data_IF_231821984257
#
_entry.id   IF_231821984257
#
_cell.length_a   1.000
_cell.length_b   1.000
_cell.length_c   1.000
_cell.angle_alpha   90.00
_cell.angle_beta   90.00
_cell.angle_gamma   90.00
#
_symmetry.space_group_name_H-M   'P 1'
#
loop_
_entity.id
_entity.type
_entity.pdbx_description
1 polymer ?
#
# COMPACT_ATOMS: atom_id res chain seq x y z
N UNK A 1 14.77 -23.60 48.16
CA UNK A 1 13.77 -24.58 46.98
C UNK A 1 12.47 -23.47 46.95
N UNK A 2 11.73 -23.08 47.69
CA UNK A 2 10.82 -21.45 47.26
C UNK A 2 11.11 -20.44 46.31
N UNK A 3 12.08 -20.11 46.36
CA UNK A 3 12.69 -18.99 45.42
C UNK A 3 13.36 -19.47 44.32
N UNK A 4 13.70 -20.54 43.75
CA UNK A 4 13.89 -21.36 42.67
C UNK A 4 12.42 -21.56 41.64
N UNK A 5 11.53 -21.53 42.63
CA UNK A 5 9.93 -22.23 41.96
C UNK A 5 9.43 -20.67 41.52
N UNK A 6 9.66 -20.22 42.17
CA UNK A 6 8.68 -18.82 42.08
C UNK A 6 9.54 -18.10 40.84
N UNK A 7 10.60 -17.88 40.65
CA UNK A 7 11.92 -17.95 39.15
C UNK A 7 11.19 -18.44 38.52
N UNK A 8 11.16 -19.67 38.72
CA UNK A 8 10.79 -20.27 37.39
C UNK A 8 9.24 -20.09 36.69
N UNK A 9 8.45 -19.73 37.74
CA UNK A 9 6.96 -19.21 37.54
C UNK A 9 6.83 -17.93 36.47
N UNK A 10 7.83 -17.29 36.95
CA UNK A 10 8.08 -16.05 36.45
C UNK A 10 8.92 -15.95 35.20
N UNK A 11 9.65 -16.63 35.23
CA UNK A 11 10.37 -16.74 33.77
C UNK A 11 9.54 -17.59 32.53
N UNK A 12 8.46 -18.10 33.13
CA UNK A 12 7.23 -18.90 32.23
C UNK A 12 6.44 -17.59 31.63
N UNK A 13 5.93 -16.89 32.71
CA UNK A 13 4.81 -15.50 32.52
C UNK A 13 5.61 -15.15 31.54
N UNK A 14 7.38 -14.60 31.87
CA UNK A 14 7.80 -13.38 31.03
C UNK A 14 7.86 -14.12 29.49
N UNK A 15 7.82 -15.39 29.02
CA UNK A 15 7.90 -15.75 27.58
C UNK A 15 6.65 -15.81 27.17
N UNK A 16 5.60 -16.39 28.01
CA UNK A 16 3.95 -16.01 27.51
C UNK A 16 3.57 -14.82 27.35
N UNK A 17 4.18 -13.52 27.56
CA UNK A 17 3.78 -12.46 27.48
C UNK A 17 4.61 -12.16 26.13
N UNK A 18 5.81 -12.37 25.93
CA UNK A 18 6.49 -12.13 24.66
C UNK A 18 6.09 -13.19 23.54
N UNK A 19 5.68 -14.53 23.48
CA UNK A 19 4.94 -14.93 22.56
C UNK A 19 3.74 -14.31 22.07
N UNK A 20 3.06 -13.90 22.87
CA UNK A 20 1.40 -13.28 22.53
C UNK A 20 1.79 -11.75 21.98
N UNK A 21 2.69 -11.18 22.87
CA UNK A 21 2.97 -9.80 21.63
C UNK A 21 3.65 -10.14 20.65
N UNK A 22 4.25 -11.20 19.97
CA UNK A 22 4.31 -11.29 18.97
C UNK A 22 3.71 -11.73 17.83
N UNK A 23 2.99 -12.88 18.19
CA UNK A 23 1.07 -13.53 17.63
C UNK A 23 0.65 -12.04 17.37
N UNK A 24 -0.05 -11.10 18.35
CA UNK A 24 -0.46 -9.82 18.31
C UNK A 24 0.03 -8.94 16.75
N UNK A 25 0.86 -8.51 17.57
CA UNK A 25 2.07 -7.71 15.86
C UNK A 25 1.77 -8.31 14.50
N UNK A 26 1.82 -10.05 14.49
CA UNK A 26 1.79 -10.68 13.34
C UNK A 26 0.40 -10.39 12.78
N UNK A 27 -0.76 -11.27 13.70
CA UNK A 27 -1.79 -10.75 13.61
C UNK A 27 -2.31 -9.39 13.11
N UNK A 28 -1.96 -8.36 13.30
CA UNK A 28 -2.46 -6.87 12.86
C UNK A 28 -1.44 -6.56 11.75
N UNK A 29 -0.37 -7.20 11.39
CA UNK A 29 0.56 -6.76 9.57
C UNK A 29 -0.15 -7.38 8.85
N UNK A 30 -0.75 -8.95 8.87
CA UNK A 30 -1.89 -9.58 7.86
C UNK A 30 -3.04 -8.83 8.14
N UNK A 31 -3.89 -8.03 8.98
CA UNK A 31 -5.01 -7.70 8.60
C UNK A 31 -4.90 -6.46 7.67
N UNK A 32 -3.99 -5.63 8.13
CA UNK A 32 -3.43 -4.56 7.49
C UNK A 32 -3.11 -4.97 6.50
N UNK A 33 -2.75 -6.37 5.33
CA UNK A 33 -2.18 -6.06 4.52
C UNK A 33 -3.53 -6.71 3.77
N UNK A 34 -4.38 -7.59 4.21
CA UNK A 34 -5.74 -7.42 3.59
C UNK A 34 -6.28 -6.68 3.55
N UNK A 35 -6.45 -5.76 4.50
CA UNK A 35 -7.15 -4.11 3.87
C UNK A 35 -6.82 -3.70 2.32
N UNK A 36 -5.30 -3.62 2.53
CA UNK A 36 -4.62 -3.25 1.42
C UNK A 36 -5.20 -4.26 -0.32
N UNK A 37 -5.21 -5.64 0.38
CA UNK A 37 -6.00 -6.20 -1.08
C UNK A 37 -7.48 -5.78 -1.36
N UNK A 38 -8.22 -5.37 -0.28
CA UNK A 38 -9.75 -5.44 -0.30
C UNK A 38 -9.51 -3.95 -1.48
N UNK A 39 -8.63 -2.89 -1.06
CA UNK A 39 -8.54 -1.77 -2.21
C UNK A 39 -8.10 -2.26 -3.25
N UNK A 40 -7.11 -3.03 -3.20
CA UNK A 40 -6.84 -3.26 -4.85
C UNK A 40 -7.87 -4.22 -5.28
N UNK A 41 -8.82 -5.10 -4.78
CA UNK A 41 -9.56 -5.60 -5.44
C UNK A 41 -10.67 -4.88 -6.04
N UNK A 42 -10.73 -3.46 -4.78
CA UNK A 42 -12.57 -2.51 -5.56
C UNK A 42 -11.62 -1.51 -5.91
N UNK A 43 -10.26 -1.72 -6.73
CA UNK A 43 -9.56 -1.09 -8.17
C UNK A 43 -9.99 -1.43 -9.23
N UNK A 44 -9.67 -2.61 -8.85
CA UNK A 44 -9.87 -3.91 -10.22
C UNK A 44 -11.03 -3.75 -11.21
N UNK A 45 -11.78 -4.38 -9.78
CA UNK A 45 -13.33 -4.45 -9.81
C UNK A 45 -14.01 -2.84 -10.84
N UNK A 46 -13.61 -1.70 -9.96
CA UNK A 46 -13.82 -0.17 -10.74
C UNK A 46 -13.30 -0.20 -12.19
N UNK A 47 -12.42 -0.66 -12.15
CA UNK A 47 -12.02 -1.33 -13.59
C UNK A 47 -12.50 -1.94 -14.94
N UNK A 48 -12.73 -2.79 -13.94
CA UNK A 48 -13.70 -3.65 -15.26
C UNK A 48 -15.11 -3.50 -15.06
N UNK A 49 -15.87 -2.69 -14.70
CA UNK A 49 -17.07 -2.12 -14.40
C UNK A 49 -16.71 -0.93 -15.82
N UNK A 50 -15.90 -0.06 -15.20
CA UNK A 50 -15.51 0.84 -16.73
C UNK A 50 -15.26 0.37 -17.94
N UNK A 51 -14.61 -0.56 -18.09
CA UNK A 51 -14.24 -1.63 -19.48
C UNK A 51 -15.71 -2.19 -20.24
N UNK A 52 -16.14 -2.31 -19.18
CA UNK A 52 -17.35 -3.12 -19.78
C UNK A 52 -18.64 -2.12 -19.74
N UNK A 53 -18.58 -0.71 -19.41
CA UNK A 53 -18.92 0.37 -20.07
C UNK A 53 -18.38 1.54 -20.73
N UNK A 54 -16.88 1.04 -20.87
CA UNK A 54 -16.00 1.70 -22.18
C UNK A 54 -16.52 1.77 -23.68
N UNK A 55 -17.90 1.15 -24.08
CA UNK A 55 -18.29 1.91 -24.89
C UNK A 55 -18.57 3.43 -24.95
N UNK A 56 -19.06 3.76 -23.76
CA UNK A 56 -19.22 5.60 -23.51
C UNK A 56 -18.54 5.90 -22.33
N UNK A 57 -17.72 5.49 -21.37
CA UNK A 57 -16.71 6.46 -20.27
C UNK A 57 -15.61 6.04 -20.14
N UNK A 58 -14.23 6.95 -20.23
CA UNK A 58 -12.99 6.23 -20.12
C UNK A 58 -12.65 6.30 -18.49
N UNK A 59 -11.61 5.50 -18.28
CA UNK A 59 -11.44 5.24 -17.21
C UNK A 59 -9.99 5.69 -16.10
N UNK A 60 -10.69 6.38 -14.71
CA UNK A 60 -10.10 7.15 -13.87
C UNK A 60 -9.14 6.70 -12.72
N UNK A 61 -8.21 4.90 -12.98
CA UNK A 61 -7.15 5.17 -12.53
C UNK A 61 -5.87 5.01 -13.62
N UNK A 62 -4.72 5.46 -13.02
CA UNK A 62 -4.01 5.35 -13.48
C UNK A 62 -2.69 4.16 -13.41
N UNK A 63 -2.31 3.40 -14.12
CA UNK A 63 -1.55 1.85 -13.89
C UNK A 63 -0.31 2.90 -13.98
N UNK A 64 0.99 2.76 -13.22
CA UNK A 64 2.44 2.60 -13.58
C UNK A 64 2.66 1.41 -13.71
N UNK A 65 3.40 0.83 -15.00
CA UNK A 65 3.66 -0.43 -14.94
C UNK A 65 5.37 -0.32 -15.52
N UNK A 66 5.75 -0.56 -14.32
CA UNK A 66 7.81 -0.46 -14.56
C UNK A 66 8.23 -2.11 -14.72
N UNK A 67 8.16 -1.64 -16.34
CA UNK A 67 9.13 -2.83 -17.42
C UNK A 67 10.67 -2.22 -17.32
N UNK A 68 11.05 -3.29 -16.86
CA UNK A 68 12.73 -3.81 -16.86
C UNK A 68 13.29 -4.26 -17.98
N UNK A 69 12.95 -3.03 -19.29
CA UNK A 69 13.58 -3.65 -20.86
C UNK A 69 14.57 -2.51 -20.78
N UNK A 70 15.58 -2.41 -21.50
CA UNK A 70 16.68 -1.44 -21.68
C UNK A 70 16.45 -0.95 -23.05
N UNK A 71 15.73 -0.78 -23.29
CA UNK A 71 14.89 0.21 -24.58
C UNK A 71 14.10 1.07 -23.97
N UNK A 72 14.29 2.36 -24.42
CA UNK A 72 13.40 3.49 -24.93
C UNK A 72 12.30 3.54 -23.24
N UNK A 73 12.46 4.15 -22.87
CA UNK A 73 11.43 4.90 -21.77
C UNK A 73 10.62 5.59 -22.82
N UNK A 74 9.58 5.19 -23.35
CA UNK A 74 8.14 5.23 -24.02
C UNK A 74 7.29 5.01 -23.25
N UNK A 75 7.69 6.31 -21.81
CA UNK A 75 6.22 6.46 -21.54
C UNK A 75 4.90 6.32 -22.45
N UNK A 76 4.37 5.16 -22.77
CA UNK A 76 2.93 5.87 -23.09
C UNK A 76 2.30 6.66 -22.71
N UNK A 77 2.71 7.88 -22.40
CA UNK A 77 1.49 8.66 -21.71
C UNK A 77 0.39 8.25 -22.78
N UNK A 78 -0.44 7.49 -22.53
CA UNK A 78 -1.75 6.86 -22.82
C UNK A 78 -2.46 8.65 -22.50
N UNK A 79 -2.73 9.36 -23.74
CA UNK A 79 -3.38 10.69 -23.49
C UNK A 79 -4.83 10.35 -22.76
N UNK A 80 -5.24 10.20 -21.86
CA UNK A 80 -6.26 9.98 -21.22
C UNK A 80 -5.94 10.89 -19.88
N UNK A 81 -6.56 12.26 -19.88
CA UNK A 81 -7.14 13.31 -19.13
C UNK A 81 -7.67 12.19 -18.30
N UNK A 82 -7.34 11.66 -17.19
CA UNK A 82 -8.09 10.77 -15.68
C UNK A 82 -8.42 11.62 -14.88
N UNK A 83 -9.85 11.79 -14.91
CA UNK A 83 -10.12 13.18 -14.01
C UNK A 83 -9.75 12.31 -12.42
N UNK A 84 -8.86 12.29 -12.20
CA UNK A 84 -8.18 12.46 -10.59
C UNK A 84 -9.23 12.95 -9.74
N UNK A 85 -10.00 13.69 -9.82
CA UNK A 85 -11.06 14.37 -8.82
C UNK A 85 -12.05 13.11 -8.48
N UNK A 86 -12.31 12.06 -9.38
CA UNK A 86 -13.32 11.33 -9.10
C UNK A 86 -12.62 10.06 -8.47
N UNK A 87 -11.41 10.09 -8.04
CA UNK A 87 -10.76 8.90 -6.94
C UNK A 87 -10.52 9.40 -5.42
N UNK A 88 -10.17 10.98 -5.45
CA UNK A 88 -10.05 11.70 -4.57
C UNK A 88 -11.57 12.04 -3.71
N UNK A 89 -12.77 12.18 -4.69
CA UNK A 89 -14.23 12.12 -3.89
C UNK A 89 -14.65 11.06 -2.91
N UNK A 90 -13.56 9.57 -3.31
CA UNK A 90 -13.79 8.71 -2.65
C UNK A 90 -12.98 8.12 -1.17
N UNK A 91 -13.55 9.28 -0.55
CA UNK A 91 -12.87 9.31 1.21
C UNK A 91 -13.31 7.99 1.57
N UNK A 92 -11.95 7.31 2.26
CA UNK A 92 -12.28 6.03 2.55
C UNK A 92 -11.32 6.67 3.70
N UNK A 93 -12.11 5.65 5.17
CA UNK A 93 -11.20 5.57 6.67
C UNK A 93 -10.74 4.52 7.10
N UNK A 94 -9.79 4.45 7.79
CA UNK A 94 -9.42 3.29 8.80
C UNK A 94 -10.17 2.66 10.01
N UNK A 95 -9.64 1.69 10.24
CA UNK A 95 -10.35 1.14 11.74
C UNK A 95 -10.04 2.19 12.94
N UNK A 96 -8.46 3.21 12.68
CA UNK A 96 -8.08 3.73 13.97
C UNK A 96 -8.76 4.92 13.50
N UNK A 97 -9.39 5.05 12.54
CA UNK A 97 -9.67 6.72 12.80
C UNK A 97 -9.07 7.54 11.60
N UNK A 98 -8.09 7.00 10.76
CA UNK A 98 -7.33 7.59 9.65
C UNK A 98 -8.13 7.74 8.14
N UNK A 99 -7.87 8.85 7.84
CA UNK A 99 -8.94 9.08 6.27
C UNK A 99 -7.58 9.13 5.27
N UNK A 100 -8.40 8.50 4.22
CA UNK A 100 -7.45 8.48 2.99
C UNK A 100 -7.90 8.91 1.64
N UNK A 101 -7.40 9.16 0.92
CA UNK A 101 -8.06 8.99 -0.76
C UNK A 101 -7.16 7.89 -1.40
N UNK A 102 -7.46 6.95 -2.45
CA UNK A 102 -6.44 6.26 -3.41
C UNK A 102 -6.47 6.90 -4.56
N UNK A 103 -4.89 7.21 -4.70
CA UNK A 103 -5.45 7.91 -5.73
C UNK A 103 -4.41 7.05 -7.16
N UNK A 104 -3.84 6.00 -6.94
CA UNK A 104 -3.16 5.13 -8.01
C UNK A 104 -2.82 3.91 -7.54
N UNK A 105 -2.51 3.05 -8.63
CA UNK A 105 -1.84 1.85 -8.63
C UNK A 105 -0.89 1.56 -9.13
N UNK A 106 0.18 0.80 -8.24
CA UNK A 106 1.31 0.49 -8.71
C UNK A 106 1.60 -1.24 -8.88
N UNK A 107 2.35 -1.40 -10.88
CA UNK A 107 2.52 -3.09 -10.56
C UNK A 107 4.21 -2.67 -11.11
N UNK A 108 4.69 -4.14 -10.77
CA UNK A 108 6.05 -4.27 -10.39
C UNK A 108 6.22 -5.73 -11.39
N UNK A 109 5.94 -6.57 -12.13
CA UNK A 109 5.49 -7.64 -12.92
C UNK A 109 6.71 -8.38 -12.43
N UNK A 110 7.71 -8.07 -12.35
CA UNK A 110 9.30 -8.94 -12.26
C UNK A 110 9.28 -9.37 -10.96
N UNK A 111 8.44 -8.37 -9.41
CA UNK A 111 8.34 -8.76 -8.35
C UNK A 111 7.19 -9.15 -7.99
N UNK A 112 6.43 -9.59 -9.12
CA UNK A 112 4.53 -10.03 -8.55
C UNK A 112 4.07 -9.02 -7.79
N UNK A 113 4.34 -7.62 -7.40
CA UNK A 113 3.88 -6.57 -7.30
C UNK A 113 2.87 -6.15 -7.40
N UNK A 114 2.00 -5.94 -6.93
CA UNK A 114 0.64 -5.03 -7.15
C UNK A 114 0.11 -4.74 -6.09
N UNK A 115 -0.16 -3.41 -5.81
CA UNK A 115 -0.70 -2.19 -4.58
C UNK A 115 -1.43 -1.28 -4.63
N UNK A 116 -2.11 -0.34 -4.39
CA UNK A 116 -2.99 0.82 -4.27
C UNK A 116 -1.79 1.80 -4.05
N UNK A 117 -1.70 2.72 -4.08
CA UNK A 117 -0.82 4.03 -4.01
C UNK A 117 -2.29 5.02 -2.83
N UNK A 118 -1.93 5.22 -1.75
CA UNK A 118 -2.48 5.86 -0.95
C UNK A 118 -2.13 7.30 -0.74
N UNK A 119 -3.07 8.31 -0.34
CA UNK A 119 -3.01 9.27 0.18
C UNK A 119 -3.60 10.07 1.20
N UNK A 120 -2.98 10.54 2.97
CA UNK A 120 -3.53 11.07 3.47
C UNK A 120 -4.33 12.24 3.08
N UNK A 121 -5.59 12.86 3.95
CA UNK A 121 -6.43 13.99 4.31
C UNK A 121 -6.00 15.32 4.56
N UNK A 122 -4.79 14.57 5.48
CA UNK A 122 -4.31 16.05 6.34
C UNK A 122 -2.66 15.98 6.15
N UNK A 123 -2.35 15.03 5.02
CA UNK A 123 -0.43 14.49 5.16
C UNK A 123 0.32 15.25 5.83
N UNK A 124 0.29 14.39 7.47
CA UNK A 124 0.72 14.85 8.31
C UNK A 124 1.34 13.70 8.29
N UNK A 125 3.04 13.88 9.25
CA UNK A 125 3.80 12.47 9.00
C UNK A 125 2.90 11.39 10.20
N UNK A 126 2.12 12.12 11.10
CA UNK A 126 2.21 10.90 11.69
C UNK A 126 0.87 10.25 10.93
N UNK A 127 0.06 10.74 10.34
CA UNK A 127 -0.91 9.97 9.51
C UNK A 127 -0.84 9.19 8.87
N UNK A 128 0.43 9.68 7.37
CA UNK A 128 1.11 8.84 6.79
C UNK A 128 1.71 7.85 7.38
N UNK A 129 2.54 7.81 8.32
CA UNK A 129 3.25 6.67 9.05
C UNK A 129 1.75 5.42 9.24
N UNK A 130 1.10 5.80 9.80
CA UNK A 130 -0.24 4.81 10.04
C UNK A 130 -0.47 4.31 8.54
N UNK A 131 -0.74 5.23 8.05
CA UNK A 131 -1.55 4.34 6.49
C UNK A 131 -0.32 4.04 5.66
N UNK A 132 0.87 3.93 5.67
CA UNK A 132 2.05 3.17 5.46
C UNK A 132 1.74 1.47 6.14
N UNK A 133 1.45 1.61 7.01
CA UNK A 133 1.01 0.25 7.11
C UNK A 133 -0.24 -0.73 6.46
N UNK A 134 -0.83 -0.02 5.71
CA UNK A 134 -2.08 -0.40 5.08
C UNK A 134 -1.18 -0.35 3.41
N UNK A 135 -0.88 0.31 3.14
CA UNK A 135 -0.06 0.60 1.75
C UNK A 135 0.91 1.41 1.22
N UNK A 136 1.70 1.56 0.37
CA UNK A 136 1.94 2.59 -0.15
C UNK A 136 1.75 3.64 -0.16
N UNK A 137 2.34 5.13 0.23
CA UNK A 137 1.45 6.42 0.30
C UNK A 137 2.40 7.43 -0.60
N UNK A 138 1.59 8.18 -1.14
CA UNK A 138 2.21 9.22 -1.55
C UNK A 138 3.24 9.97 -0.12
N UNK A 139 4.55 10.15 -0.55
CA UNK A 139 5.02 11.05 0.26
C UNK A 139 5.14 13.22 -0.39
N UNK A 140 5.45 13.02 -1.58
CA UNK A 140 5.82 14.48 -1.86
C UNK A 140 5.38 14.10 -3.57
N UNK A 141 5.23 15.38 -4.01
CA UNK A 141 5.18 15.62 -5.82
C UNK A 141 3.74 15.85 -6.40
N UNK A 142 3.56 16.60 -6.86
CA UNK A 142 2.21 16.26 -8.05
C UNK A 142 1.70 15.19 -8.44
N UNK A 143 0.46 14.90 -8.64
CA UNK A 143 0.23 13.76 -8.82
C UNK A 143 -0.05 13.11 -10.31
N UNK A 144 0.01 12.15 -10.19
CA UNK A 144 0.27 11.22 -11.43
C UNK A 144 -0.13 11.83 -12.73
N UNK A 145 0.58 11.72 -13.88
CA UNK A 145 0.46 12.35 -14.95
C UNK A 145 0.67 14.00 -15.03
N UNK A 146 0.92 14.36 -13.73
CA UNK A 146 1.22 15.89 -13.70
C UNK A 146 3.11 15.96 -13.73
N UNK A 147 2.95 17.44 -14.53
CA UNK A 147 5.08 17.50 -14.68
C UNK A 147 5.28 17.43 -12.84
N UNK A 148 6.15 16.75 -13.35
CA UNK A 148 7.30 16.98 -11.77
C UNK A 148 7.54 15.29 -11.22
N UNK A 149 7.94 14.78 -10.34
CA UNK A 149 8.42 14.12 -9.49
C UNK A 149 7.29 13.53 -8.54
N UNK A 150 6.68 12.80 -8.74
CA UNK A 150 5.88 11.83 -7.78
C UNK A 150 6.69 10.51 -6.74
N UNK A 151 6.49 11.13 -5.80
CA UNK A 151 7.64 10.48 -4.80
C UNK A 151 6.35 9.66 -4.32
N UNK A 152 6.45 8.45 -3.91
CA UNK A 152 5.92 7.51 -3.54
C UNK A 152 6.90 6.68 -1.95
N UNK A 153 6.59 6.40 -0.81
CA UNK A 153 6.91 5.44 0.29
C UNK A 153 6.37 4.19 0.66
N UNK A 154 6.87 3.66 0.72
CA UNK A 154 6.07 1.89 1.44
C UNK A 154 7.51 1.69 2.22
N UNK A 155 6.72 0.51 3.19
CA UNK A 155 7.58 -0.19 3.86
C UNK A 155 8.06 -1.50 3.58
N UNK A 156 9.50 -1.68 3.66
CA UNK A 156 10.25 -2.98 3.45
C UNK A 156 10.44 -4.23 4.74
N UNK A 157 8.95 -4.89 4.38
CA UNK A 157 8.70 -5.71 5.51
C UNK A 157 9.00 -6.91 5.00
N UNK A 158 9.72 -7.99 6.28
CA UNK A 158 10.42 -9.07 5.95
C UNK A 158 9.61 -10.44 5.60
N UNK A 159 7.77 -10.36 5.75
CA UNK A 159 6.82 -10.92 5.49
C UNK A 159 6.62 -10.54 3.52
N UNK A 160 7.69 -9.88 2.84
CA UNK A 160 7.66 -9.54 1.29
C UNK A 160 6.64 -9.27 0.71
N UNK A 161 5.83 -8.10 1.20
CA UNK A 161 4.87 -7.54 1.66
C UNK A 161 5.32 -6.22 0.75
N UNK A 162 4.32 -5.58 -0.33
CA UNK A 162 4.84 -3.81 0.15
C UNK A 162 6.12 -4.01 -0.89
N UNK A 163 6.94 -3.18 -0.67
CA UNK A 163 8.47 -2.58 -1.38
C UNK A 163 9.25 -3.64 -1.10
N UNK A 164 9.27 -4.68 -0.23
CA UNK A 164 10.34 -5.69 0.73
C UNK A 164 10.95 -6.43 -0.41
N UNK A 165 10.58 -6.62 -1.81
CA UNK A 165 11.06 -7.12 -2.83
C UNK A 165 11.83 -6.12 -3.70
N UNK A 166 11.28 -4.54 -3.71
CA UNK A 166 12.46 -3.86 -4.79
C UNK A 166 14.02 -3.42 -4.38
N UNK A 167 14.17 -3.94 -3.40
CA UNK A 167 15.68 -3.57 -3.33
C UNK A 167 16.35 -5.02 -4.20
N UNK A 168 15.53 -5.88 -4.68
CA UNK A 168 15.84 -6.86 -5.33
C UNK A 168 16.50 -6.69 -6.86
N UNK A 169 15.95 -5.59 -7.57
CA UNK A 169 15.68 -5.21 -8.44
C UNK A 169 17.34 -5.08 -8.95
N UNK A 170 18.02 -5.77 -10.23
CA UNK A 170 18.56 -5.41 -10.54
C UNK A 170 18.72 -4.26 -11.55
N UNK A 171 19.60 -3.26 -12.19
CA UNK A 171 19.33 -2.21 -12.68
C UNK A 171 20.23 -2.72 -13.94
#
# INVERSE_FOLDING_TARGET
>A
KKIYKFNFILSLIIIAVIISIFFYTDYKRNKSAEVSEQILANINKTQEEAEKTKEKAQSDVLTVVLNNAQEDLKVKALENTTNYETLRDKKQTTEDGYSYYTIAKIEIPKLNLSCPIIEGVTGSEKETEELLKLSPCKLAGPNPNEKGNFCIVGHNYRNQKFFSKVPTLEV
#
